data_IF_606843310708
#
_entry.id   IF_606843310708
#
_cell.length_a   1.000
_cell.length_b   1.000
_cell.length_c   1.000
_cell.angle_alpha   90.00
_cell.angle_beta   90.00
_cell.angle_gamma   90.00
#
_symmetry.space_group_name_H-M   'P 1'
#
loop_
_entity.id
_entity.type
_entity.pdbx_description
1 polymer ?
#
# COMPACT_ATOMS: atom_id res chain seq x y z
N UNK A 1 -34.64 6.03 -10.74
CA UNK A 1 -33.84 6.25 -9.80
C UNK A 1 -33.67 5.06 -8.90
N UNK A 2 -32.37 4.25 -9.55
CA UNK A 2 -31.90 3.47 -8.42
C UNK A 2 -31.89 3.72 -7.11
N UNK A 3 -32.69 3.56 -6.30
CA UNK A 3 -32.02 3.36 -4.35
C UNK A 3 -30.82 2.93 -4.67
N UNK A 4 -30.38 3.72 -3.73
CA UNK A 4 -28.26 3.67 -3.37
C UNK A 4 -28.34 2.39 -2.63
N UNK A 5 -29.81 2.48 -1.51
CA UNK A 5 -29.64 1.40 -0.39
C UNK A 5 -29.90 -0.41 -1.37
N UNK A 6 -30.22 -0.54 -2.32
CA UNK A 6 -29.98 -1.74 -2.92
C UNK A 6 -28.76 -2.35 -3.31
N UNK A 7 -27.93 -1.29 -3.51
CA UNK A 7 -26.74 -1.48 -4.61
C UNK A 7 -25.65 -2.08 -3.39
N UNK A 8 -25.40 -3.92 -4.18
CA UNK A 8 -23.91 -4.54 -3.19
C UNK A 8 -22.81 -3.77 -3.74
N UNK A 9 -22.25 -2.90 -3.12
CA UNK A 9 -20.56 -2.63 -2.98
C UNK A 9 -19.56 -3.44 -4.09
N UNK A 10 -19.33 -3.64 -5.05
CA UNK A 10 -18.50 -4.75 -5.65
C UNK A 10 -16.95 -3.97 -5.53
N UNK A 11 -16.59 -2.75 -4.98
CA UNK A 11 -15.11 -2.19 -5.23
C UNK A 11 -14.45 -2.49 -2.95
N UNK A 12 -15.18 -2.85 -2.62
CA UNK A 12 -15.02 -2.59 -1.31
C UNK A 12 -13.61 -3.20 -0.74
N UNK A 13 -13.32 -4.91 -1.62
CA UNK A 13 -11.58 -4.74 -1.55
C UNK A 13 -10.72 -4.49 -2.30
N UNK A 14 -11.34 -3.53 -3.32
CA UNK A 14 -10.25 -3.10 -4.36
C UNK A 14 -8.84 -2.26 -3.82
N UNK A 15 -7.35 -2.07 -4.01
CA UNK A 15 -6.68 -1.71 -3.15
C UNK A 15 -6.77 -0.48 -3.61
N UNK A 16 -6.63 0.16 -2.48
CA UNK A 16 -6.59 1.58 -2.29
C UNK A 16 -5.09 2.35 -3.23
N UNK A 17 -5.77 3.39 -4.17
CA UNK A 17 -5.17 3.98 -5.42
C UNK A 17 -4.47 5.20 -4.63
N UNK A 18 -3.32 5.62 -5.06
CA UNK A 18 -3.14 7.00 -5.36
C UNK A 18 -2.50 7.14 -6.82
N UNK A 19 -3.43 8.59 -7.11
CA UNK A 19 -3.58 8.91 -8.45
C UNK A 19 -4.19 7.56 -9.48
N UNK A 20 -3.50 7.16 -10.59
CA UNK A 20 -3.56 6.43 -11.25
C UNK A 20 -2.77 4.91 -10.84
N UNK A 21 -2.12 4.87 -9.86
CA UNK A 21 -1.32 3.69 -9.31
C UNK A 21 -2.14 3.24 -8.35
N UNK A 22 -1.57 1.74 -7.84
CA UNK A 22 -2.12 1.15 -6.87
C UNK A 22 -1.11 1.96 -5.57
N UNK A 23 -1.66 2.27 -4.25
CA UNK A 23 -0.96 2.90 -3.14
C UNK A 23 0.61 2.68 -3.05
N UNK A 24 0.99 1.02 -3.25
CA UNK A 24 2.26 0.82 -2.83
C UNK A 24 3.57 1.40 -3.85
N UNK A 25 3.30 1.48 -5.11
CA UNK A 25 3.70 1.54 -6.14
C UNK A 25 4.11 3.55 -6.14
N UNK A 26 2.84 4.06 -5.95
CA UNK A 26 3.55 5.14 -5.93
C UNK A 26 3.74 5.78 -4.88
N UNK A 27 3.74 5.06 -3.38
CA UNK A 27 5.00 5.46 -2.48
C UNK A 27 6.43 4.99 -2.47
N UNK A 28 6.84 3.72 -3.13
CA UNK A 28 7.36 3.51 -3.62
C UNK A 28 8.61 4.68 -4.52
N UNK A 29 7.57 5.22 -5.55
CA UNK A 29 8.15 6.15 -6.49
C UNK A 29 8.34 7.34 -5.53
N UNK A 30 7.52 7.39 -4.77
CA UNK A 30 7.79 8.97 -3.85
C UNK A 30 9.05 8.77 -3.04
N UNK A 31 9.22 7.78 -2.04
CA UNK A 31 10.39 7.67 -1.25
C UNK A 31 11.48 7.82 -1.96
N UNK A 32 11.62 7.17 -3.29
CA UNK A 32 12.72 6.86 -3.94
C UNK A 32 12.92 8.45 -4.41
N UNK A 33 12.11 8.90 -5.17
CA UNK A 33 12.08 10.65 -5.49
C UNK A 33 12.44 11.24 -4.03
N UNK A 34 12.15 11.27 -3.22
CA UNK A 34 12.25 12.00 -1.99
C UNK A 34 14.07 12.05 -1.03
N UNK A 35 14.25 10.32 -1.70
CA UNK A 35 15.75 10.59 -1.39
C UNK A 35 16.78 10.59 -2.25
N UNK A 36 16.31 10.96 -3.38
CA UNK A 36 17.25 11.32 -4.95
C UNK A 36 16.98 12.85 -4.49
N UNK A 37 15.82 13.47 -3.77
CA UNK A 37 16.08 14.89 -3.58
C UNK A 37 16.95 15.55 -2.32
N UNK A 38 16.79 14.41 -1.25
CA UNK A 38 18.26 14.22 0.00
C UNK A 38 19.24 14.34 -0.76
N UNK A 39 20.07 13.71 -1.84
CA UNK A 39 21.55 13.52 -2.20
C UNK A 39 21.92 14.54 -3.13
N UNK A 40 20.53 15.28 -3.65
CA UNK A 40 20.82 16.54 -4.42
C UNK A 40 21.17 15.52 -6.27
N UNK A 41 20.14 14.55 -6.54
CA UNK A 41 19.95 13.59 -7.38
C UNK A 41 18.68 13.17 -7.74
N UNK A 42 17.89 14.22 -8.03
CA UNK A 42 16.36 14.06 -7.49
C UNK A 42 15.84 13.61 -9.11
N UNK A 43 16.79 13.74 -10.37
CA UNK A 43 16.26 13.12 -11.63
C UNK A 43 16.56 11.73 -11.80
N UNK A 44 17.56 11.53 -10.95
CA UNK A 44 18.16 9.87 -10.91
C UNK A 44 17.30 9.63 -10.02
N UNK A 45 16.92 10.07 -8.55
CA UNK A 45 16.01 9.43 -8.05
C UNK A 45 14.72 8.99 -8.27
N UNK A 46 14.22 10.00 -9.33
CA UNK A 46 12.93 9.04 -9.84
C UNK A 46 12.94 8.19 -10.77
N UNK A 47 13.96 8.22 -11.58
CA UNK A 47 14.46 7.38 -12.62
C UNK A 47 14.36 6.28 -12.28
N UNK A 48 15.04 5.79 -11.11
CA UNK A 48 15.43 4.45 -10.55
C UNK A 48 13.86 4.23 -9.41
N UNK A 49 13.53 5.38 -9.10
CA UNK A 49 12.04 5.04 -8.40
C UNK A 49 10.90 4.44 -9.07
N UNK A 50 10.64 4.42 -10.34
CA UNK A 50 10.13 4.41 -11.56
C UNK A 50 10.64 2.84 -11.96
N UNK A 51 11.93 2.62 -12.49
CA UNK A 51 12.22 1.21 -12.49
C UNK A 51 11.98 0.28 -11.67
N UNK A 52 12.45 0.96 -9.93
CA UNK A 52 11.67 0.07 -8.92
C UNK A 52 10.54 -0.57 -8.91
N UNK A 53 9.67 0.57 -8.96
CA UNK A 53 8.16 0.47 -9.26
C UNK A 53 7.64 -0.65 -10.17
N UNK A 54 8.31 -0.28 -11.36
CA UNK A 54 8.08 -1.18 -12.41
C UNK A 54 8.17 -2.96 -12.37
N UNK A 55 9.22 -3.33 -11.46
CA UNK A 55 10.34 -4.32 -11.64
C UNK A 55 8.83 -4.83 -9.83
N UNK A 56 8.62 -4.11 -8.81
CA UNK A 56 8.02 -4.35 -7.79
C UNK A 56 6.38 -4.58 -8.29
N UNK A 57 5.89 -3.78 -9.48
CA UNK A 57 4.52 -3.82 -9.84
C UNK A 57 4.62 -5.63 -10.72
N UNK A 58 5.12 -5.58 -11.34
CA UNK A 58 5.92 -7.36 -11.92
C UNK A 58 5.15 -8.30 -10.92
N UNK A 59 6.16 -7.87 -9.66
CA UNK A 59 6.33 -9.13 -8.98
C UNK A 59 4.91 -8.73 -7.84
N UNK A 60 4.23 -7.78 -8.06
CA UNK A 60 2.99 -7.86 -7.44
C UNK A 60 1.94 -8.94 -8.04
N UNK A 61 1.74 -8.53 -9.62
CA UNK A 61 0.71 -8.84 -10.73
C UNK A 61 0.56 -10.40 -10.15
N UNK A 62 -0.77 -10.89 -9.87
CA UNK A 62 -1.36 -11.84 -9.49
C UNK A 62 -1.29 -12.47 -7.78
N UNK A 63 -1.03 -11.69 -7.30
CA UNK A 63 -1.08 -11.94 -5.61
C UNK A 63 -1.66 -10.71 -5.06
N UNK A 64 -1.89 -11.09 -3.59
CA UNK A 64 -3.49 -10.81 -2.92
C UNK A 64 -3.19 -9.14 -2.99
N UNK A 65 -4.90 -8.38 -2.94
CA UNK A 65 -4.02 -6.98 -3.08
C UNK A 65 -3.44 -6.42 -1.70
N UNK A 66 -3.44 -7.15 -1.20
CA UNK A 66 -2.64 -6.62 0.26
C UNK A 66 -1.09 -6.97 0.58
N UNK A 67 -0.10 -7.38 -0.59
CA UNK A 67 0.50 -8.08 -1.06
C UNK A 67 1.81 -7.59 -0.33
N UNK A 68 1.92 -5.93 -0.11
CA UNK A 68 2.93 -4.99 0.50
C UNK A 68 2.66 -5.31 1.95
N UNK A 69 1.45 -4.98 2.65
CA UNK A 69 1.33 -5.06 4.00
C UNK A 69 1.43 -6.48 4.80
N UNK A 70 1.38 -7.48 4.07
CA UNK A 70 1.88 -8.84 4.40
C UNK A 70 3.25 -8.94 4.61
N UNK A 71 4.30 -8.42 3.54
CA UNK A 71 5.21 -8.42 3.57
C UNK A 71 5.76 -8.02 4.43
N UNK A 72 5.34 -6.34 4.86
CA UNK A 72 5.65 -5.96 5.71
C UNK A 72 5.48 -6.14 7.24
N UNK A 73 4.24 -6.94 7.39
CA UNK A 73 4.00 -7.68 8.79
C UNK A 73 5.01 -8.34 9.02
N UNK A 74 5.57 -9.89 7.57
CA UNK A 74 6.10 -10.60 8.13
C UNK A 74 8.14 -9.97 8.21
N UNK A 75 8.25 -9.16 7.32
CA UNK A 75 9.92 -8.43 7.81
C UNK A 75 10.06 -7.40 8.74
N UNK A 76 8.96 -6.25 9.65
CA UNK A 76 9.40 -5.42 9.61
C UNK A 76 8.75 -5.68 11.47
N UNK A 77 9.52 -5.47 12.24
CA UNK A 77 9.75 -5.29 13.80
C UNK A 77 7.98 -4.82 13.87
N UNK A 78 7.16 -4.95 15.04
CA UNK A 78 5.90 -4.91 15.23
C UNK A 78 6.02 -3.57 15.90
N UNK A 79 6.99 -3.02 16.46
CA UNK A 79 7.51 -1.94 17.09
C UNK A 79 7.48 -0.57 15.70
N UNK A 80 7.71 -0.87 14.53
CA UNK A 80 7.61 0.30 13.50
C UNK A 80 6.09 -0.15 13.08
N UNK A 81 5.93 -0.98 12.88
CA UNK A 81 3.91 -0.95 12.29
C UNK A 81 3.26 -0.54 12.61
N UNK A 82 3.06 -1.03 14.30
CA UNK A 82 1.86 -0.90 15.20
C UNK A 82 0.55 -2.10 15.00
N UNK A 83 1.29 -3.18 13.54
CA UNK A 83 0.42 -4.03 13.49
C UNK A 83 0.36 -5.24 14.44
N UNK A 84 -0.83 -5.14 15.53
CA UNK A 84 -1.16 -6.32 15.89
C UNK A 84 -1.62 -7.51 15.58
N UNK A 85 -1.31 -8.57 15.80
CA UNK A 85 -1.83 -9.72 15.53
C UNK A 85 -3.21 -9.99 15.44
N UNK A 86 -3.46 -9.87 17.51
CA UNK A 86 -5.11 -10.00 17.27
C UNK A 86 -5.28 -8.79 17.96
N UNK A 87 -6.31 -8.20 17.99
CA UNK A 87 -6.85 -6.90 19.06
C UNK A 87 -7.12 -7.45 20.43
N UNK A 88 -6.54 -6.54 21.39
CA UNK A 88 -6.58 -6.41 23.13
C UNK A 88 -8.23 -7.45 23.51
N UNK A 89 -7.90 -8.53 24.03
CA UNK A 89 -8.98 -9.62 24.59
C UNK A 89 -10.24 -8.55 25.56
N UNK A 90 -10.00 -7.59 25.77
CA UNK A 90 -11.21 -6.71 26.76
C UNK A 90 -11.54 -5.97 25.72
N UNK A 91 -11.60 -5.32 24.74
CA UNK A 91 -12.43 -4.98 23.37
C UNK A 91 -13.51 -5.57 22.35
N UNK A 92 -14.48 -5.09 23.19
CA UNK A 92 -15.78 -6.08 23.09
C UNK A 92 -16.36 -5.63 21.72
N UNK A 93 -16.24 -4.28 21.61
CA UNK A 93 -17.04 -3.70 20.61
C UNK A 93 -15.71 -3.78 19.22
N UNK A 94 -16.35 -4.41 18.04
CA UNK A 94 -15.31 -4.10 16.54
C UNK A 94 -16.04 -3.06 16.14
N UNK A 95 -15.18 -1.98 15.59
CA UNK A 95 -15.32 -0.97 15.01
C UNK A 95 -15.67 -1.38 13.22
N UNK A 96 -16.41 -1.42 12.91
CA UNK A 96 -17.14 -2.42 11.72
C UNK A 96 -16.31 -1.27 10.92
#
# INVERSE_FOLDING_TARGET
MTDASLEIPRRLNDPPRMFWWDLDVSLLVLAAGLAGMISGFFITGCALGLLLASAYGRAKTGKHPAFALHLLYWHVPAAITGLQRTPPSHMREMVG
#
